data_IF_443847814529
#
_entry.id   IF_443847814529
#
_cell.length_a   1.000
_cell.length_b   1.000
_cell.length_c   1.000
_cell.angle_alpha   90.00
_cell.angle_beta   90.00
_cell.angle_gamma   90.00
#
_symmetry.space_group_name_H-M   'P 1'
#
loop_
_entity.id
_entity.type
_entity.pdbx_description
1 polymer ?
#
# COMPACT_ATOMS: atom_id res chain seq x y z
N UNK A 1 15.40 20.51 -12.11
CA UNK A 1 16.49 19.54 -11.21
C UNK A 1 16.95 19.66 -10.14
N UNK A 2 16.21 20.52 -9.26
CA UNK A 2 17.27 21.06 -8.35
C UNK A 2 16.38 20.70 -6.57
N UNK A 3 15.51 20.03 -6.61
CA UNK A 3 15.17 19.83 -4.95
C UNK A 3 15.61 18.35 -4.00
N UNK A 4 15.61 17.63 -5.24
CA UNK A 4 16.70 16.42 -4.14
C UNK A 4 18.24 16.46 -3.44
N UNK A 5 19.19 17.39 -4.10
CA UNK A 5 20.46 18.10 -3.89
C UNK A 5 20.70 18.44 -2.11
N UNK A 6 19.32 19.56 -2.06
CA UNK A 6 18.94 19.80 -0.62
C UNK A 6 18.80 19.25 0.53
N UNK A 7 18.08 17.82 0.04
CA UNK A 7 17.64 16.73 1.33
C UNK A 7 18.84 15.83 1.43
N UNK A 8 19.98 15.64 0.44
CA UNK A 8 21.17 15.03 0.28
C UNK A 8 22.41 15.85 1.36
N UNK A 9 22.20 17.31 1.22
CA UNK A 9 22.98 18.14 2.25
C UNK A 9 22.90 18.04 3.43
N UNK A 10 21.18 18.23 3.69
CA UNK A 10 20.85 18.14 5.10
C UNK A 10 21.15 16.71 6.00
N UNK A 11 21.00 15.64 5.28
CA UNK A 11 21.76 14.52 5.97
C UNK A 11 22.97 14.51 6.58
N UNK A 12 23.96 15.25 5.82
CA UNK A 12 25.50 14.87 6.11
C UNK A 12 25.67 15.88 7.12
N UNK A 13 24.71 16.74 7.46
CA UNK A 13 25.13 18.13 8.56
C UNK A 13 24.97 16.98 9.90
N UNK A 14 24.36 15.82 10.06
CA UNK A 14 23.58 15.59 11.31
C UNK A 14 24.87 14.46 11.69
N UNK A 15 25.64 13.89 11.02
CA UNK A 15 26.61 12.81 11.30
C UNK A 15 28.12 13.38 12.02
N UNK A 16 28.00 14.60 11.58
CA UNK A 16 29.31 15.16 12.78
C UNK A 16 29.33 15.69 14.02
N UNK A 17 27.90 15.94 14.19
CA UNK A 17 27.60 16.04 16.21
C UNK A 17 27.48 14.66 17.25
N UNK A 18 28.28 13.90 16.42
CA UNK A 18 28.45 12.73 17.52
C UNK A 18 30.08 12.87 18.43
N UNK A 19 30.38 13.26 17.69
CA UNK A 19 32.34 12.91 17.83
C UNK A 19 32.66 14.02 18.92
N UNK A 20 32.26 13.85 20.27
CA UNK A 20 32.91 14.84 21.53
C UNK A 20 32.25 14.80 22.71
N UNK A 21 32.83 14.04 23.82
CA UNK A 21 32.24 14.94 25.42
C UNK A 21 31.42 13.76 25.99
N UNK A 22 31.64 12.62 26.91
CA UNK A 22 32.61 13.30 27.94
C UNK A 22 31.72 11.89 29.11
N UNK A 23 33.01 11.86 30.37
CA UNK A 23 32.82 11.02 31.42
C UNK A 23 31.79 10.96 32.22
N UNK A 24 31.16 10.26 32.93
CA UNK A 24 30.89 10.18 34.36
C UNK A 24 29.07 10.25 34.68
N UNK A 25 29.18 8.95 35.43
CA UNK A 25 27.97 8.63 36.49
C UNK A 25 26.48 7.90 36.37
N UNK A 26 26.55 7.10 37.27
CA UNK A 26 25.53 6.48 38.33
C UNK A 26 23.80 6.46 37.36
N UNK A 27 23.53 4.94 37.05
CA UNK A 27 22.64 4.42 38.17
C UNK A 27 20.75 4.97 37.77
N UNK A 28 20.08 4.03 36.70
CA UNK A 28 18.68 3.18 37.57
C UNK A 28 18.38 2.22 36.58
N UNK A 29 17.52 0.99 37.34
CA UNK A 29 16.93 0.55 36.54
C UNK A 29 16.24 0.38 35.27
N UNK A 30 16.36 -0.71 34.82
CA UNK A 30 15.61 -0.96 33.09
C UNK A 30 13.69 -0.74 33.23
N UNK A 31 13.75 -0.28 32.24
CA UNK A 31 12.40 -0.91 31.54
C UNK A 31 12.37 -0.95 30.01
N UNK A 32 12.88 -1.80 29.34
CA UNK A 32 12.66 -2.08 28.06
C UNK A 32 10.88 -1.46 27.67
N UNK A 33 10.58 -0.66 26.76
CA UNK A 33 9.49 -0.41 26.17
C UNK A 33 9.84 -0.35 24.72
N UNK A 34 9.77 -1.21 24.17
CA UNK A 34 9.83 -1.63 22.47
C UNK A 34 8.51 -1.11 22.27
N UNK A 35 8.24 -0.35 20.31
CA UNK A 35 7.23 0.06 20.22
C UNK A 35 6.94 1.14 19.75
N UNK A 36 7.47 1.82 18.92
CA UNK A 36 5.98 2.98 18.14
C UNK A 36 6.40 2.64 16.56
N UNK A 37 5.76 1.34 16.39
CA UNK A 37 5.93 1.30 14.64
C UNK A 37 4.32 1.83 13.94
N UNK A 38 3.52 2.25 14.83
CA UNK A 38 2.39 1.94 14.23
C UNK A 38 2.03 3.46 14.13
N UNK A 39 2.21 4.30 14.33
CA UNK A 39 1.80 5.60 14.37
C UNK A 39 2.04 6.10 12.26
N UNK A 40 3.53 5.64 12.24
CA UNK A 40 4.49 6.06 10.90
C UNK A 40 3.45 5.59 10.00
N UNK A 41 2.75 4.11 9.91
CA UNK A 41 1.62 3.61 8.55
C UNK A 41 0.63 4.05 8.54
N UNK A 42 0.24 4.74 9.54
CA UNK A 42 -1.67 4.97 9.30
C UNK A 42 -1.21 6.63 8.65
N UNK A 43 -0.20 7.55 9.43
CA UNK A 43 0.13 9.09 8.90
C UNK A 43 0.36 8.58 7.30
N UNK A 44 1.21 7.38 6.56
CA UNK A 44 1.28 7.16 5.56
C UNK A 44 0.46 7.03 4.63
N UNK A 45 -0.93 5.88 5.03
CA UNK A 45 -1.87 5.85 4.87
C UNK A 45 -2.73 6.80 4.24
N UNK A 46 -2.63 7.79 5.57
CA UNK A 46 -3.29 9.36 5.21
C UNK A 46 -2.69 10.18 4.16
N UNK A 47 -1.43 10.27 3.85
CA UNK A 47 -1.26 10.87 2.93
C UNK A 47 -1.03 10.59 1.86
N UNK A 48 -0.90 9.24 1.33
CA UNK A 48 -1.18 8.04 -0.06
C UNK A 48 -2.44 8.62 -0.47
N UNK A 49 -3.67 8.55 0.44
CA UNK A 49 -5.13 8.75 0.42
C UNK A 49 -5.29 10.09 -0.30
N UNK A 50 -4.50 11.08 0.02
CA UNK A 50 -4.37 12.82 -0.41
C UNK A 50 -3.70 12.96 -1.70
N UNK A 51 -2.81 12.33 -1.54
CA UNK A 51 -1.77 11.96 -3.40
C UNK A 51 -3.13 11.36 -4.24
N UNK A 52 -3.68 10.17 -4.06
CA UNK A 52 -4.73 9.76 -4.60
C UNK A 52 -5.81 10.56 -4.33
N UNK A 53 -6.60 11.24 -4.14
CA UNK A 53 -7.17 12.61 -4.54
C UNK A 53 -6.90 13.48 -5.26
N UNK A 54 -6.00 14.06 -5.26
CA UNK A 54 -5.43 14.96 -5.90
C UNK A 54 -4.98 14.17 -7.52
N UNK A 55 -4.78 13.24 -7.39
CA UNK A 55 -4.54 12.58 -8.78
C UNK A 55 -6.04 11.94 -9.08
N UNK A 56 -7.14 11.70 -8.59
CA UNK A 56 -8.65 11.54 -9.10
C UNK A 56 -8.69 11.57 -10.30
N UNK A 57 -8.89 12.91 -10.90
CA UNK A 57 -8.69 13.29 -12.54
C UNK A 57 -7.99 12.56 -13.60
N UNK A 58 -6.76 12.35 -13.63
CA UNK A 58 -5.96 11.47 -14.11
C UNK A 58 -6.32 9.92 -14.31
N UNK A 59 -6.78 9.27 -13.05
CA UNK A 59 -7.20 7.83 -12.24
C UNK A 59 -8.67 7.35 -13.11
N UNK A 60 -8.87 7.91 -14.21
CA UNK A 60 -9.69 7.16 -14.81
C UNK A 60 -10.00 6.08 -15.97
N UNK A 61 -8.73 5.75 -16.06
CA UNK A 61 -8.48 4.33 -16.94
C UNK A 61 -9.15 3.41 -17.03
N UNK A 62 -8.97 2.30 -17.73
CA UNK A 62 -9.85 0.98 -17.61
C UNK A 62 -8.97 0.36 -16.88
N UNK A 63 -7.65 0.39 -17.13
CA UNK A 63 -6.17 -0.39 -16.39
C UNK A 63 -6.03 -0.36 -15.21
N UNK A 64 -6.43 1.44 -14.45
CA UNK A 64 -6.49 1.55 -13.33
C UNK A 64 -7.54 0.78 -12.50
N UNK A 65 -8.99 0.87 -12.96
CA UNK A 65 -9.87 0.32 -12.37
C UNK A 65 -9.75 -1.33 -12.51
N UNK A 66 -9.35 -0.96 -13.32
CA UNK A 66 -9.16 -2.99 -13.46
C UNK A 66 -8.20 -3.69 -12.46
N UNK A 67 -7.23 -2.76 -12.75
CA UNK A 67 -5.63 -3.10 -11.72
C UNK A 67 -5.81 -2.75 -10.15
N UNK A 68 -6.93 -1.82 -10.37
CA UNK A 68 -6.83 -1.42 -8.61
C UNK A 68 -8.04 -2.65 -7.83
N UNK A 69 -9.25 -2.90 -8.22
CA UNK A 69 -9.64 -4.84 -8.08
C UNK A 69 -9.24 -5.58 -8.41
N UNK A 70 -8.04 -6.11 -8.62
CA UNK A 70 -7.41 -7.02 -8.53
C UNK A 70 -6.53 -6.45 -7.64
N UNK A 71 -5.78 -5.66 -7.01
CA UNK A 71 -5.06 -5.77 -5.52
C UNK A 71 -5.63 -5.51 -4.33
N UNK A 72 -6.91 -4.94 -4.62
CA UNK A 72 -7.92 -4.75 -3.16
C UNK A 72 -8.45 -6.61 -3.14
N UNK A 73 -8.62 -7.03 -4.49
CA UNK A 73 -9.33 -8.94 -4.24
C UNK A 73 -7.67 -9.33 -3.77
N UNK A 74 -6.70 -9.30 -4.28
CA UNK A 74 -5.07 -10.06 -3.80
C UNK A 74 -4.72 -9.80 -2.18
N UNK A 75 -4.84 -8.51 -1.82
CA UNK A 75 -4.90 -8.02 0.00
C UNK A 75 -5.77 -8.87 0.56
N UNK A 76 -7.52 -8.84 0.23
CA UNK A 76 -8.38 -9.48 0.90
C UNK A 76 -8.08 -11.34 0.91
N UNK A 77 -7.05 -11.50 -0.08
CA UNK A 77 -6.69 -13.18 -0.18
C UNK A 77 -5.57 -13.13 0.21
N UNK A 78 -4.70 -12.32 0.91
CA UNK A 78 -3.21 -12.33 1.14
C UNK A 78 -2.99 -13.90 2.55
N UNK A 79 -3.81 -14.33 2.92
CA UNK A 79 -3.65 -15.36 3.96
C UNK A 79 -3.97 -16.28 3.03
N UNK A 80 -4.53 -16.55 2.06
CA UNK A 80 -4.27 -17.64 1.28
C UNK A 80 -6.15 -17.94 0.85
N UNK A 81 -6.85 -17.57 1.77
CA UNK A 81 -8.64 -17.34 1.56
C UNK A 81 -9.46 -16.20 1.50
N UNK A 82 -10.64 -16.25 1.33
CA UNK A 82 -11.13 -15.25 1.38
C UNK A 82 -12.65 -15.64 1.92
N UNK A 83 -12.55 -14.81 3.21
CA UNK A 83 -14.06 -15.09 3.75
C UNK A 83 -15.37 -14.05 3.72
N UNK A 84 -16.17 -14.04 3.39
CA UNK A 84 -17.16 -12.92 3.16
C UNK A 84 -17.12 -11.59 3.69
N UNK A 85 -16.73 -12.06 5.57
CA UNK A 85 -16.53 -10.79 6.36
C UNK A 85 -15.77 -9.68 5.16
N UNK A 86 -14.18 -10.48 5.43
CA UNK A 86 -13.52 -9.51 4.71
C UNK A 86 -13.93 -8.83 3.11
N UNK A 87 -14.78 -9.81 2.54
CA UNK A 87 -14.96 -9.54 1.35
C UNK A 87 -16.34 -8.06 1.10
N UNK A 88 -16.75 -8.08 2.15
CA UNK A 88 -17.65 -6.94 2.13
C UNK A 88 -17.25 -6.09 3.16
N UNK A 89 -15.94 -5.86 3.85
CA UNK A 89 -15.22 -4.82 4.23
C UNK A 89 -14.50 -4.23 3.12
N UNK A 90 -14.02 -5.03 2.43
CA UNK A 90 -12.89 -4.49 1.35
C UNK A 90 -13.95 -3.63 0.53
N UNK A 91 -14.91 -4.25 -0.12
CA UNK A 91 -15.85 -3.89 -1.19
C UNK A 91 -16.18 -2.36 -0.41
N UNK A 92 -16.80 -2.59 0.70
CA UNK A 92 -16.94 -0.61 1.99
C UNK A 92 -15.72 0.30 1.47
N UNK A 93 -14.54 -0.63 1.82
CA UNK A 93 -13.70 0.43 1.24
C UNK A 93 -13.48 1.08 0.16
N UNK A 94 -13.84 0.07 -0.92
CA UNK A 94 -13.65 0.34 -2.58
C UNK A 94 -14.25 1.47 -2.57
N UNK A 95 -16.02 1.71 -2.39
CA UNK A 95 -16.90 2.55 -2.43
C UNK A 95 -16.54 3.85 -1.61
N UNK A 96 -16.03 3.74 -0.74
CA UNK A 96 -15.41 5.02 0.06
C UNK A 96 -14.20 5.50 -0.52
N UNK A 97 -13.68 4.95 -1.10
CA UNK A 97 -12.32 5.72 -1.87
C UNK A 97 -12.83 6.80 -2.63
N UNK A 98 -12.74 8.03 -3.05
CA UNK A 98 -12.61 8.87 -3.95
C UNK A 98 -12.26 8.66 -5.00
N UNK A 99 -11.11 7.99 -5.07
CA UNK A 99 -10.82 8.12 -6.44
C UNK A 99 -11.41 7.02 -7.33
N UNK A 100 -12.13 6.23 -6.74
CA UNK A 100 -12.74 5.10 -7.17
C UNK A 100 -13.70 5.13 -7.38
N UNK A 101 -14.52 6.83 -7.04
CA UNK A 101 -15.68 7.14 -7.28
C UNK A 101 -15.89 8.05 -8.69
N UNK A 102 -14.58 7.89 -9.44
CA UNK A 102 -14.95 8.05 -11.28
C UNK A 102 -15.42 6.85 -11.88
N UNK A 103 -15.99 5.97 -11.36
CA UNK A 103 -16.43 4.66 -12.14
C UNK A 103 -17.66 4.25 -11.57
N UNK A 104 -18.50 3.69 -12.31
CA UNK A 104 -19.86 3.07 -11.40
C UNK A 104 -19.10 2.14 -10.05
N UNK A 105 -19.97 2.23 -9.14
CA UNK A 105 -19.76 1.48 -7.96
C UNK A 105 -19.95 0.25 -8.04
N UNK A 106 -21.21 -0.93 -8.92
CA UNK A 106 -21.60 -2.01 -9.30
C UNK A 106 -19.80 -2.67 -10.17
N UNK A 107 -19.62 -1.43 -11.34
CA UNK A 107 -18.87 -2.34 -11.60
C UNK A 107 -17.02 -2.59 -11.15
N UNK A 108 -17.01 -2.03 -10.12
CA UNK A 108 -16.73 -1.83 -9.50
C UNK A 108 -16.22 -3.35 -8.72
N UNK A 109 -17.36 -3.57 -8.11
CA UNK A 109 -18.45 -4.78 -7.00
C UNK A 109 -17.70 -5.83 -7.88
N UNK A 110 -18.74 -5.80 -9.19
CA UNK A 110 -18.30 -6.70 -10.21
C UNK A 110 -16.82 -7.36 -10.73
N UNK A 111 -16.12 -6.51 -10.80
CA UNK A 111 -14.55 -6.74 -10.86
C UNK A 111 -14.00 -7.41 -9.80
N UNK A 112 -13.74 -6.14 -8.58
CA UNK A 112 -13.53 -7.31 -6.99
C UNK A 112 -13.99 -8.84 -7.22
N UNK A 113 -15.53 -9.06 -6.70
CA UNK A 113 -16.09 -10.37 -6.80
C UNK A 113 -15.40 -11.54 -7.84
N UNK A 114 -15.22 -10.85 -8.95
CA UNK A 114 -14.86 -11.91 -9.96
C UNK A 114 -13.34 -12.00 -9.54
N UNK A 115 -12.37 -11.46 -9.22
CA UNK A 115 -11.23 -11.56 -8.92
C UNK A 115 -10.89 -12.52 -7.35
N UNK A 116 -11.83 -12.19 -6.70
CA UNK A 116 -11.77 -12.93 -5.26
C UNK A 116 -12.19 -14.17 -5.60
N UNK A 117 -13.37 -14.52 -6.73
CA UNK A 117 -13.83 -15.88 -7.10
C UNK A 117 -12.54 -16.66 -7.48
N UNK A 118 -11.67 -15.91 -8.41
CA UNK A 118 -10.64 -16.82 -8.79
C UNK A 118 -9.57 -16.99 -7.67
N UNK A 119 -9.23 -16.40 -6.75
CA UNK A 119 -8.55 -16.39 -5.74
C UNK A 119 -9.14 -17.52 -4.79
N UNK A 120 -10.32 -17.87 -4.34
CA UNK A 120 -11.42 -18.81 -3.77
C UNK A 120 -10.94 -20.12 -4.23
N UNK A 121 -10.93 -20.01 -5.61
CA UNK A 121 -11.29 -21.48 -6.76
C UNK A 121 -9.66 -22.29 -6.77
N UNK A 122 -9.33 -20.95 -6.95
CA UNK A 122 -7.62 -21.47 -7.28
C UNK A 122 -6.52 -20.53 -6.79
N UNK A 123 -6.31 -20.53 -5.53
CA UNK A 123 -5.33 -19.21 -5.21
C UNK A 123 -4.07 -19.42 -5.84
N UNK A 124 -3.36 -20.32 -6.39
CA UNK A 124 -2.10 -20.08 -6.83
C UNK A 124 -2.41 -19.57 -8.83
N UNK A 125 -3.17 -19.77 -9.10
CA UNK A 125 -3.79 -19.58 -10.72
C UNK A 125 -4.20 -18.13 -10.33
N UNK A 126 -5.17 -18.15 -9.22
CA UNK A 126 -5.88 -16.64 -9.06
C UNK A 126 -5.11 -15.56 -9.46
N UNK A 127 -3.95 -15.93 -8.07
CA UNK A 127 -2.51 -15.13 -7.61
C UNK A 127 -2.28 -14.45 -9.26
N UNK A 128 -1.96 -15.68 -10.39
CA UNK A 128 -0.53 -15.26 -11.38
C UNK A 128 -2.00 -14.13 -12.24
N UNK A 129 -3.27 -14.73 -12.22
CA UNK A 129 -4.21 -13.78 -12.90
C UNK A 129 -4.01 -12.57 -12.59
N UNK A 130 -4.58 -12.28 -11.42
CA UNK A 130 -4.52 -10.74 -10.84
C UNK A 130 -2.97 -10.20 -10.70
N UNK A 131 -2.26 -10.63 -10.53
CA UNK A 131 -0.83 -9.85 -10.57
C UNK A 131 -0.62 -9.29 -12.00
N UNK A 132 -0.97 -10.19 -13.08
CA UNK A 132 -0.97 -9.91 -14.69
C UNK A 132 -2.19 -8.95 -14.81
N UNK A 133 -3.06 -8.84 -14.11
CA UNK A 133 -4.18 -7.42 -14.30
C UNK A 133 -3.50 -6.31 -13.70
N UNK A 134 -2.71 -6.04 -12.77
CA UNK A 134 -1.83 -5.68 -11.44
C UNK A 134 -0.75 -5.19 -12.56
N UNK A 135 0.09 -5.55 -13.45
CA UNK A 135 1.03 -5.33 -14.17
C UNK A 135 0.36 -4.52 -15.48
N UNK A 136 -0.81 -4.65 -16.18
CA UNK A 136 -0.89 -3.34 -17.24
C UNK A 136 -0.91 -2.40 -16.52
N UNK A 137 -1.58 -1.71 -15.45
CA UNK A 137 -1.20 -0.48 -14.81
C UNK A 137 0.24 -0.12 -14.88
N UNK A 138 1.44 -0.68 -15.40
CA UNK A 138 2.46 -0.80 -15.04
C UNK A 138 3.24 0.04 -15.99
N UNK A 139 2.10 0.47 -17.25
CA UNK A 139 2.74 1.43 -18.31
C UNK A 139 2.07 3.06 -17.93
N UNK A 140 1.91 2.88 -16.74
CA UNK A 140 1.70 4.83 -16.28
C UNK A 140 2.30 4.46 -14.88
N UNK A 141 3.32 5.12 -14.73
CA UNK A 141 4.07 5.20 -13.49
C UNK A 141 3.11 5.56 -12.48
N UNK A 142 1.91 6.68 -12.76
CA UNK A 142 0.96 7.25 -11.96
C UNK A 142 0.43 6.52 -11.56
N UNK A 143 -0.14 5.65 -12.38
CA UNK A 143 -1.52 4.66 -12.01
C UNK A 143 -0.82 3.42 -11.16
N UNK A 144 0.35 2.95 -11.78
CA UNK A 144 0.97 1.64 -10.81
C UNK A 144 1.43 2.57 -9.48
N UNK A 145 1.39 3.61 -9.19
CA UNK A 145 1.83 4.20 -8.02
C UNK A 145 0.51 4.11 -7.37
N UNK A 146 -0.57 4.75 -7.82
CA UNK A 146 -1.94 4.57 -7.35
C UNK A 146 -2.23 3.32 -7.01
N UNK A 147 -2.23 2.33 -7.32
CA UNK A 147 -2.94 0.86 -7.39
C UNK A 147 -1.91 0.42 -6.29
N UNK A 148 -0.56 0.16 -6.08
CA UNK A 148 -0.22 0.05 -4.81
C UNK A 148 -0.84 0.98 -3.32
N UNK A 149 -1.10 2.12 -3.60
CA UNK A 149 -1.02 3.45 -2.64
C UNK A 149 -2.52 2.50 -2.53
N UNK A 150 -3.96 2.45 -2.88
CA UNK A 150 -5.05 2.05 -2.63
C UNK A 150 -4.61 0.55 -2.08
N UNK A 151 -4.21 -0.61 -2.27
CA UNK A 151 -3.85 -1.88 -1.68
C UNK A 151 -3.14 -1.57 -0.59
N UNK A 152 -2.14 -0.59 0.02
CA UNK A 152 -2.34 0.15 1.46
C UNK A 152 -2.94 0.64 2.13
N UNK A 153 -4.06 1.63 1.60
CA UNK A 153 -5.36 2.27 2.36
C UNK A 153 -6.49 0.65 2.80
N UNK A 154 -6.31 -0.32 2.04
CA UNK A 154 -7.51 -1.02 1.92
C UNK A 154 -6.82 -1.66 3.38
N UNK A 155 -5.69 -2.55 2.92
CA UNK A 155 -4.59 -3.59 4.22
C UNK A 155 -4.57 -2.42 5.26
N UNK A 156 -4.48 -0.92 5.57
CA UNK A 156 -4.62 0.14 6.85
C UNK A 156 -5.81 0.19 7.05
N UNK A 157 -6.86 -0.13 6.53
CA UNK A 157 -8.09 -0.05 7.22
C UNK A 157 -8.46 -0.36 8.68
N UNK A 158 -8.00 -1.40 9.11
CA UNK A 158 -8.23 -1.93 10.42
C UNK A 158 -6.80 -1.65 10.91
N UNK A 159 -6.32 -0.31 10.59
CA UNK A 159 -4.94 0.22 11.60
C UNK A 159 -3.92 -0.94 11.93
N UNK A 160 -3.42 -2.00 11.73
CA UNK A 160 -2.49 -2.54 11.29
C UNK A 160 -1.92 -3.73 9.87
N UNK A 161 -1.15 -3.43 9.36
CA UNK A 161 -1.19 -4.25 7.86
C UNK A 161 -0.31 -5.66 8.58
N UNK A 162 -0.76 -6.90 8.10
CA UNK A 162 0.09 -7.95 8.47
C UNK A 162 0.69 -8.64 7.51
N UNK A 163 1.63 -9.46 8.05
CA UNK A 163 3.08 -10.01 7.40
C UNK A 163 2.28 -10.37 5.80
N UNK A 164 1.62 -11.10 5.54
CA UNK A 164 0.78 -11.61 4.56
C UNK A 164 0.84 -10.71 3.81
N UNK A 165 0.02 -9.50 3.96
CA UNK A 165 -0.67 -8.39 3.36
C UNK A 165 0.74 -7.74 2.76
N UNK A 166 1.41 -7.43 3.93
CA UNK A 166 3.21 -6.73 3.29
C UNK A 166 3.58 -7.75 1.87
N UNK A 167 3.72 -8.92 2.37
CA UNK A 167 4.45 -9.85 1.25
C UNK A 167 3.72 -9.28 0.21
N UNK A 168 2.10 -9.41 0.18
CA UNK A 168 1.28 -9.31 -1.20
C UNK A 168 1.68 -8.05 -1.81
N UNK A 169 1.43 -6.79 -0.86
CA UNK A 169 1.90 -5.51 -1.48
C UNK A 169 3.34 -5.55 -2.08
N UNK A 170 4.24 -6.06 -1.60
CA UNK A 170 5.78 -6.41 -1.90
C UNK A 170 5.62 -7.13 -3.44
N UNK A 171 5.16 -8.02 -3.50
CA UNK A 171 4.81 -8.56 -4.84
C UNK A 171 4.15 -7.79 -6.12
N UNK A 172 3.34 -6.91 -5.75
CA UNK A 172 2.86 -6.13 -6.10
C UNK A 172 3.77 -4.90 -6.56
N UNK A 173 4.34 -4.32 -6.01
CA UNK A 173 5.23 -3.35 -6.44
C UNK A 173 6.49 -4.00 -7.48
N UNK A 174 7.02 -5.38 -6.94
CA UNK A 174 7.95 -6.18 -8.08
C UNK A 174 6.83 -5.91 -9.40
N UNK A 175 6.26 -6.48 -9.55
CA UNK A 175 5.70 -5.90 -10.92
C UNK A 175 5.10 -5.06 -11.13
N UNK A 176 4.95 -3.99 -11.14
CA UNK A 176 4.51 -2.63 -10.98
C UNK A 176 6.11 -1.74 -11.48
N UNK A 177 6.94 -2.35 -11.14
CA UNK A 177 8.26 -2.22 -11.05
C UNK A 177 8.56 -0.82 -10.36
N UNK A 178 8.21 -0.87 -9.11
CA UNK A 178 8.21 0.30 -8.02
C UNK A 178 8.65 -0.40 -6.49
N UNK A 179 9.64 0.44 -6.01
CA UNK A 179 10.46 0.06 -4.99
C UNK A 179 9.45 0.13 -3.98
N UNK A 180 9.70 -0.88 -3.37
CA UNK A 180 8.90 -1.14 -2.23
C UNK A 180 9.10 -0.58 -0.90
N UNK A 181 10.18 0.58 -0.37
CA UNK A 181 11.03 1.17 0.31
C UNK A 181 9.83 2.73 0.03
N UNK A 182 9.99 2.96 -1.02
CA UNK A 182 8.56 4.23 -1.45
C UNK A 182 7.40 4.18 -0.15
N UNK A 183 6.80 2.85 0.20
CA UNK A 183 5.96 2.77 0.84
C UNK A 183 5.94 2.04 2.27
N UNK A 184 7.67 2.41 2.43
CA UNK A 184 7.98 1.73 3.80
C UNK A 184 8.17 -0.14 4.11
N UNK A 185 8.19 -0.54 3.15
CA UNK A 185 8.24 -1.67 3.15
C UNK A 185 9.65 -2.39 2.79
#
# INVERSE_FOLDING_TARGET
MAMWDKIKDQAKGLQQAQGSRGSGGHGHSGSRSSRSSGGSKAQMVSMLKSQLTSLKTELKSGSYRDASMAMCALVAAADGSVDPAERQHVEGLIVQNDVLQNFPPEQLRQRFNKHVDQLAFNFQQGKTEVLQEIAKAAKKPTEARAVVQTGFVVAGADGYISPPEEQVLREACSVLGLSAQEFGL
#
